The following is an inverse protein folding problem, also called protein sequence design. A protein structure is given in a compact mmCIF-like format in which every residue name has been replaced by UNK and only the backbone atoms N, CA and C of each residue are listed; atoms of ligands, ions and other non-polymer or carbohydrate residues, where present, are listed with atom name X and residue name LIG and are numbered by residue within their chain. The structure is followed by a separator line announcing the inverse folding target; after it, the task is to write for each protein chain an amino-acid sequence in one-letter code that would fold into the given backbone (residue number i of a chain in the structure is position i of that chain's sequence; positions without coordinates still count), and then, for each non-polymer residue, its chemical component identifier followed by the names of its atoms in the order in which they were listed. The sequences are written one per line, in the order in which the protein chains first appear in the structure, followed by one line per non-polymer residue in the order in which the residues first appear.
data_IF_821699064041
#
_entry.id   IF_821699064041
#
_cell.length_a   1.000
_cell.length_b   1.000
_cell.length_c   1.000
_cell.angle_alpha   90.00
_cell.angle_beta   90.00
_cell.angle_gamma   90.00
#
_symmetry.space_group_name_H-M   'P 1'
#
loop_
_entity.id
_entity.type
_entity.pdbx_description
1 polymer ?
#
# COMPACT_ATOMS: atom_id res chain seq x y z
N UNK A 1 -27.94 -46.07 37.19
CA UNK A 1 -28.47 -44.74 37.82
C UNK A 1 -26.70 -43.60 38.02
N UNK A 2 -26.22 -43.68 38.99
CA UNK A 2 -24.90 -43.27 39.58
C UNK A 2 -24.18 -42.65 38.27
N UNK A 3 -23.84 -43.74 37.50
CA UNK A 3 -22.89 -44.29 36.54
C UNK A 3 -23.11 -42.90 35.23
N UNK A 4 -24.62 -43.31 34.92
CA UNK A 4 -25.20 -42.52 33.87
C UNK A 4 -25.23 -41.02 34.25
N UNK A 5 -25.73 -40.50 35.37
CA UNK A 5 -25.65 -39.14 35.94
C UNK A 5 -24.33 -38.80 35.74
N UNK A 6 -22.68 -39.21 36.25
CA UNK A 6 -21.69 -38.82 36.04
C UNK A 6 -21.45 -38.62 34.16
N UNK A 7 -21.55 -39.34 33.74
CA UNK A 7 -21.67 -39.04 32.44
C UNK A 7 -22.27 -38.29 31.49
N UNK A 8 -23.51 -37.62 31.76
CA UNK A 8 -24.16 -36.71 31.82
C UNK A 8 -23.44 -35.67 32.44
N UNK A 9 -22.89 -35.16 33.50
CA UNK A 9 -22.41 -34.20 34.31
C UNK A 9 -20.65 -34.14 33.58
N UNK A 10 -19.86 -35.08 33.24
CA UNK A 10 -18.53 -35.36 32.65
C UNK A 10 -19.14 -34.40 31.38
N UNK A 11 -19.93 -34.72 30.48
CA UNK A 11 -20.35 -34.43 28.86
C UNK A 11 -20.72 -32.74 29.00
N UNK A 12 -21.27 -32.50 30.14
CA UNK A 12 -21.51 -30.98 29.81
C UNK A 12 -20.92 -30.23 30.54
N UNK A 13 -19.69 -30.69 31.23
CA UNK A 13 -18.78 -29.45 31.71
C UNK A 13 -17.78 -29.93 30.39
N UNK A 14 -17.19 -30.83 29.54
CA UNK A 14 -16.53 -30.82 28.68
C UNK A 14 -17.31 -29.63 26.99
N UNK A 15 -18.70 -29.76 27.03
CA UNK A 15 -19.21 -29.15 26.11
C UNK A 15 -19.24 -27.65 26.33
N UNK A 16 -19.75 -27.37 27.96
CA UNK A 16 -19.67 -25.66 28.09
C UNK A 16 -17.81 -25.22 27.96
N UNK A 17 -16.63 -25.98 28.13
CA UNK A 17 -15.15 -25.52 27.90
C UNK A 17 -15.17 -25.29 26.40
N UNK A 18 -15.63 -26.51 25.48
CA UNK A 18 -15.16 -26.37 24.39
C UNK A 18 -16.15 -24.85 23.82
N UNK A 19 -17.09 -24.59 23.95
CA UNK A 19 -18.05 -23.40 23.26
C UNK A 19 -17.01 -22.09 23.88
N UNK A 20 -16.98 -22.33 25.34
CA UNK A 20 -16.06 -21.38 25.77
C UNK A 20 -14.86 -21.06 24.60
N UNK A 21 -14.03 -22.05 25.01
CA UNK A 21 -12.71 -22.13 24.03
C UNK A 21 -13.32 -21.77 22.38
N UNK A 22 -13.72 -22.02 21.56
CA UNK A 22 -14.31 -21.60 20.48
C UNK A 22 -14.81 -20.57 19.97
N UNK A 23 -15.72 -20.21 21.05
CA UNK A 23 -16.37 -18.41 21.24
C UNK A 23 -14.91 -17.32 21.44
N UNK A 24 -13.98 -17.55 22.20
CA UNK A 24 -12.90 -16.44 22.25
C UNK A 24 -12.20 -16.90 21.17
N UNK A 25 -11.68 -18.41 20.72
CA UNK A 25 -10.53 -18.52 19.46
C UNK A 25 -11.67 -18.08 18.59
N UNK A 26 -12.85 -17.92 18.22
CA UNK A 26 -13.28 -17.27 16.85
C UNK A 26 -13.55 -15.51 16.90
N UNK A 27 -13.13 -15.43 17.86
CA UNK A 27 -12.83 -13.63 18.10
C UNK A 27 -11.45 -13.27 17.93
N UNK A 28 -10.49 -14.27 18.49
CA UNK A 28 -9.33 -13.89 18.28
C UNK A 28 -9.18 -14.21 16.27
N UNK A 29 -9.65 -15.15 16.05
CA UNK A 29 -9.54 -15.69 14.26
C UNK A 29 -9.98 -14.21 13.98
N UNK A 30 -11.12 -13.55 14.13
CA UNK A 30 -11.57 -12.94 13.12
C UNK A 30 -10.99 -11.42 13.45
N UNK A 31 -10.60 -11.17 14.83
CA UNK A 31 -9.67 -9.52 14.66
C UNK A 31 -8.10 -9.94 13.77
N UNK A 32 -8.03 -11.37 13.52
CA UNK A 32 -7.13 -11.53 12.64
C UNK A 32 -7.16 -10.94 11.60
N UNK A 33 -8.05 -11.71 11.35
CA UNK A 33 -8.66 -11.85 9.68
C UNK A 33 -8.55 -9.92 9.56
N UNK A 34 -9.44 -9.08 10.07
CA UNK A 34 -9.27 -7.68 10.28
C UNK A 34 -8.37 -7.36 9.94
N UNK A 35 -7.42 -7.76 10.31
CA UNK A 35 -5.79 -6.78 10.39
C UNK A 35 -5.55 -6.80 9.36
N UNK A 36 -5.36 -8.90 8.83
CA UNK A 36 -4.92 -8.97 7.36
C UNK A 36 -5.55 -8.64 5.98
N UNK A 37 -7.12 -8.02 6.63
CA UNK A 37 -7.36 -7.60 5.93
C UNK A 37 -7.31 -5.59 5.08
N UNK A 38 -7.41 -5.12 6.73
CA UNK A 38 -6.55 -3.98 6.69
C UNK A 38 -5.20 -3.74 6.27
N UNK A 39 -4.61 -4.72 6.31
CA UNK A 39 -2.73 -4.58 5.62
C UNK A 39 -2.94 -4.56 4.38
N UNK A 40 -3.55 -5.36 3.65
CA UNK A 40 -4.05 -6.02 2.15
C UNK A 40 -5.14 -4.72 1.65
N UNK A 41 -5.81 -4.16 2.03
CA UNK A 41 -6.30 -2.58 1.49
C UNK A 41 -5.24 -1.62 1.25
N UNK A 42 -4.55 -1.24 2.32
CA UNK A 42 -3.34 -0.45 2.40
C UNK A 42 -2.37 -0.86 1.47
N UNK A 43 -1.98 -2.04 1.37
CA UNK A 43 -0.95 -2.60 0.09
C UNK A 43 -1.56 -2.12 -1.24
N UNK A 44 -2.73 -2.37 -1.33
CA UNK A 44 -3.50 -2.06 -2.74
C UNK A 44 -3.24 -0.72 -2.84
N UNK A 45 -3.66 0.38 -2.08
CA UNK A 45 -3.77 2.08 -2.22
C UNK A 45 -2.34 2.17 -1.99
N UNK A 46 -0.97 1.57 -1.56
CA UNK A 46 -0.11 1.77 -1.71
C UNK A 46 0.23 1.55 -3.25
N UNK A 47 0.17 0.15 -3.96
CA UNK A 47 0.56 0.17 -5.01
C UNK A 47 -0.06 0.72 -5.70
N UNK A 48 -1.42 1.63 -5.73
CA UNK A 48 -2.28 2.28 -6.74
C UNK A 48 -0.66 3.78 -6.83
N UNK A 49 -1.23 4.16 -5.46
CA UNK A 49 -0.33 5.76 -5.41
C UNK A 49 0.97 5.07 -6.17
N UNK A 50 2.04 4.21 -5.83
CA UNK A 50 3.24 3.38 -6.55
C UNK A 50 3.47 3.73 -7.79
N UNK A 51 2.07 2.96 -8.88
CA UNK A 51 1.83 3.24 -10.04
C UNK A 51 1.86 4.41 -10.75
N UNK A 52 1.09 5.59 -9.82
CA UNK A 52 0.45 7.02 -9.93
C UNK A 52 1.99 7.44 -10.24
N UNK A 53 2.88 7.55 -9.66
CA UNK A 53 3.49 8.64 -8.88
C UNK A 53 5.24 7.94 -9.93
N UNK A 54 5.15 7.07 -10.19
CA UNK A 54 6.12 6.05 -11.28
C UNK A 54 5.77 6.06 -12.48
N UNK A 55 4.16 7.20 -12.93
CA UNK A 55 3.67 6.51 -14.44
C UNK A 55 4.84 8.18 -14.68
N UNK A 56 5.19 7.16 -15.95
CA UNK A 56 5.85 8.50 -17.15
C UNK A 56 5.43 9.81 -17.49
N UNK A 57 3.82 9.93 -17.15
CA UNK A 57 3.12 11.10 -17.27
C UNK A 57 3.72 12.05 -16.11
N UNK A 58 3.65 11.22 -14.72
CA UNK A 58 3.77 12.08 -13.16
C UNK A 58 5.45 12.49 -13.52
N UNK A 59 6.42 12.24 -13.61
CA UNK A 59 7.64 11.95 -13.55
C UNK A 59 7.98 12.97 -14.63
N UNK A 60 7.31 12.95 -15.85
CA UNK A 60 8.17 13.80 -17.24
C UNK A 60 6.99 15.38 -16.56
N UNK A 61 5.85 15.43 -16.06
CA UNK A 61 5.43 16.49 -15.10
C UNK A 61 5.77 17.35 -14.04
N UNK A 62 6.40 15.80 -13.25
CA UNK A 62 7.57 16.74 -12.41
C UNK A 62 9.12 16.92 -12.90
N UNK A 63 8.84 16.76 -13.49
CA UNK A 63 10.66 17.19 -14.49
C UNK A 63 10.21 18.59 -14.84
N UNK A 64 9.06 18.55 -15.56
CA UNK A 64 9.04 20.34 -16.35
C UNK A 64 8.95 20.86 -15.03
N UNK A 65 7.73 20.74 -14.25
CA UNK A 65 8.05 21.59 -12.95
C UNK A 65 8.78 22.29 -12.10
N UNK A 66 10.31 20.73 -12.25
CA UNK A 66 11.26 21.49 -11.76
C UNK A 66 12.18 22.06 -12.75
N UNK A 67 12.16 22.12 -13.78
CA UNK A 67 12.37 22.70 -14.86
C UNK A 67 13.15 22.18 -15.45
N UNK A 68 13.64 20.80 -15.48
CA UNK A 68 14.25 19.87 -16.23
C UNK A 68 13.18 19.89 -17.98
N UNK A 69 13.66 20.97 -19.16
CA UNK A 69 13.01 20.98 -19.69
C UNK A 69 14.55 20.41 -20.79
N UNK A 70 14.33 19.61 -21.63
CA UNK A 70 15.38 19.28 -22.64
C UNK A 70 15.84 20.17 -23.37
N UNK A 71 16.86 20.56 -23.19
CA UNK A 71 16.92 22.07 -23.64
C UNK A 71 17.31 21.27 -25.32
N UNK A 72 16.62 21.42 -26.28
CA UNK A 72 16.82 21.27 -27.95
C UNK A 72 17.96 22.13 -28.00
N UNK A 73 18.93 21.72 -27.90
CA UNK A 73 20.69 22.11 -28.39
C UNK A 73 20.76 22.61 -29.46
N UNK A 74 20.00 22.55 -30.32
CA UNK A 74 19.68 23.20 -32.05
C UNK A 74 19.15 24.70 -31.98
N UNK A 75 18.77 25.45 -30.85
CA UNK A 75 18.59 26.83 -30.88
C UNK A 75 19.26 27.80 -29.78
N UNK A 76 20.71 27.18 -29.04
CA UNK A 76 21.28 28.24 -28.78
C UNK A 76 22.12 28.60 -29.29
N UNK A 77 22.46 28.96 -30.48
CA UNK A 77 23.41 29.34 -31.35
C UNK A 77 23.02 30.84 -31.65
N UNK A 78 22.25 31.35 -31.95
CA UNK A 78 22.11 33.06 -31.98
C UNK A 78 22.17 33.69 -30.69
N UNK A 79 22.87 33.72 -30.17
CA UNK A 79 22.96 34.71 -28.53
C UNK A 79 24.03 35.12 -28.35
N UNK A 80 25.01 35.21 -29.27
CA UNK A 80 26.73 35.50 -29.26
C UNK A 80 26.83 36.25 -31.07
N UNK A 81 25.47 37.47 -31.28
CA UNK A 81 26.19 38.01 -32.16
C UNK A 81 27.16 38.86 -32.17
N UNK A 82 28.19 38.59 -31.87
CA UNK A 82 29.73 39.79 -31.62
C UNK A 82 29.75 40.25 -33.15
N UNK A 83 29.74 41.64 -32.03
CA UNK A 83 29.48 42.90 -33.86
C UNK A 83 31.18 42.67 -33.79
N UNK A 84 30.92 42.21 -34.85
CA UNK A 84 32.28 42.27 -35.74
C UNK A 84 32.64 43.72 -36.03
N UNK A 85 33.14 44.52 -35.53
CA UNK A 85 33.66 45.94 -35.97
C UNK A 85 34.75 45.88 -37.04
N UNK A 86 34.42 46.32 -38.17
CA UNK A 86 35.44 46.15 -39.90
C UNK A 86 35.44 47.23 -39.69
N UNK A 87 36.39 47.82 -39.00
CA UNK A 87 36.98 49.38 -39.55
C UNK A 87 38.10 49.16 -40.49
N UNK A 88 37.06 49.91 -41.60
CA UNK A 88 37.83 50.70 -42.87
C UNK A 88 39.23 51.69 -42.68
#
# INVERSE_FOLDING_TARGET
MIFLIGLIISLSIVKAVAYNRLSTSGVFVGKLGDSIDYYKTQNTVLSERLLTLSSLAHIANKALELGFVEEDSSLMVLKTSRSLAVKQ
#
